data_IF_958296698861
#
_entry.id   IF_958296698861
#
_cell.length_a   1.000
_cell.length_b   1.000
_cell.length_c   1.000
_cell.angle_alpha   90.00
_cell.angle_beta   90.00
_cell.angle_gamma   90.00
#
_symmetry.space_group_name_H-M   'P 1'
#
loop_
_entity.id
_entity.type
_entity.pdbx_description
1 polymer ?
#
# COMPACT_ATOMS: atom_id res chain seq x y z
N UNK A 1 -49.27 73.39 8.39
CA UNK A 1 -49.84 73.89 7.14
C UNK A 1 -49.46 74.87 6.39
N UNK A 2 -49.51 74.56 5.28
CA UNK A 2 -48.40 74.88 4.14
C UNK A 2 -46.74 74.63 3.85
N UNK A 3 -46.05 74.56 3.10
CA UNK A 3 -46.35 74.18 1.75
C UNK A 3 -44.95 74.18 0.85
N UNK A 4 -45.02 73.11 -0.30
CA UNK A 4 -44.11 73.60 -1.54
C UNK A 4 -42.49 73.02 -1.44
N UNK A 5 -42.31 72.00 -1.86
CA UNK A 5 -41.68 72.04 -3.25
C UNK A 5 -39.84 72.17 -3.33
N UNK A 6 -39.23 70.89 -3.77
CA UNK A 6 -38.33 71.11 -4.81
C UNK A 6 -37.85 70.11 -5.62
N UNK A 7 -38.14 69.88 -6.93
CA UNK A 7 -37.69 68.54 -7.67
C UNK A 7 -36.50 68.06 -7.20
N UNK A 8 -35.75 67.00 -7.82
CA UNK A 8 -34.69 66.36 -8.27
C UNK A 8 -34.83 65.32 -8.94
N UNK A 9 -34.24 65.42 -10.45
CA UNK A 9 -34.80 64.06 -11.42
C UNK A 9 -34.08 62.81 -10.92
N UNK A 10 -34.11 61.81 -10.70
CA UNK A 10 -33.71 60.56 -11.07
C UNK A 10 -33.07 60.07 -12.33
N UNK A 11 -31.86 59.64 -12.45
CA UNK A 11 -30.87 58.89 -13.45
C UNK A 11 -31.44 57.75 -12.97
N UNK A 12 -31.73 56.71 -13.49
CA UNK A 12 -31.56 55.40 -13.31
C UNK A 12 -30.45 54.93 -13.83
N UNK A 13 -28.95 54.54 -13.10
CA UNK A 13 -28.29 53.76 -13.06
C UNK A 13 -28.32 51.99 -12.47
N UNK A 14 -28.35 51.48 -13.60
CA UNK A 14 -28.67 49.78 -13.86
C UNK A 14 -26.62 49.22 -13.48
N UNK A 15 -26.84 48.27 -11.99
CA UNK A 15 -26.01 48.30 -11.40
C UNK A 15 -26.26 46.71 -11.95
N UNK A 16 -24.76 46.44 -12.33
CA UNK A 16 -23.96 45.19 -13.02
C UNK A 16 -23.54 44.16 -11.83
N UNK A 17 -24.63 43.32 -11.62
CA UNK A 17 -24.02 42.59 -10.73
C UNK A 17 -22.87 41.65 -11.58
N UNK A 18 -21.83 41.40 -11.29
CA UNK A 18 -20.43 40.74 -11.53
C UNK A 18 -20.82 39.08 -10.81
N UNK A 19 -21.00 38.41 -11.05
CA UNK A 19 -21.20 36.97 -10.42
C UNK A 19 -19.61 36.97 -10.82
N UNK A 20 -18.71 36.79 -9.49
CA UNK A 20 -17.30 35.86 -9.52
C UNK A 20 -17.79 33.94 -9.61
N UNK A 21 -17.94 34.08 -10.61
CA UNK A 21 -17.87 32.26 -10.36
C UNK A 21 -16.02 31.94 -10.29
N UNK A 22 -15.55 31.61 -8.72
CA UNK A 22 -14.58 30.87 -8.37
C UNK A 22 -14.32 29.73 -9.08
N UNK A 23 -13.22 29.20 -9.80
CA UNK A 23 -12.74 28.19 -10.02
C UNK A 23 -12.33 27.52 -8.84
N UNK A 24 -12.74 26.71 -8.01
CA UNK A 24 -11.99 25.74 -7.04
C UNK A 24 -11.19 24.49 -7.63
N UNK A 25 -9.96 24.89 -7.81
CA UNK A 25 -8.79 24.56 -8.01
C UNK A 25 -8.57 23.39 -6.96
N UNK A 26 -8.90 22.53 -7.41
CA UNK A 26 -8.89 21.40 -6.58
C UNK A 26 -7.27 20.71 -6.78
N UNK A 27 -6.58 21.12 -5.89
CA UNK A 27 -5.02 20.52 -5.77
C UNK A 27 -5.44 19.47 -5.30
N UNK A 28 -5.34 18.41 -5.84
CA UNK A 28 -5.06 17.03 -5.77
C UNK A 28 -3.77 16.70 -5.37
N UNK A 29 -3.22 17.03 -3.43
CA UNK A 29 -1.99 16.36 -3.04
C UNK A 29 -1.86 15.25 -3.63
N UNK A 30 -0.81 15.18 -4.36
CA UNK A 30 -0.39 13.56 -4.71
C UNK A 30 -0.33 12.65 -3.29
N UNK A 31 -1.59 12.03 -3.49
CA UNK A 31 -1.85 10.66 -2.12
C UNK A 31 -0.27 9.75 -2.69
N UNK A 32 0.39 10.02 -1.73
CA UNK A 32 1.68 9.11 -1.49
C UNK A 32 0.88 7.57 -1.63
N UNK A 33 1.71 6.81 -2.74
CA UNK A 33 1.05 5.58 -3.24
C UNK A 33 1.09 4.62 -1.59
N UNK A 34 -0.32 4.10 -1.70
CA UNK A 34 -0.50 2.73 -0.33
C UNK A 34 0.26 1.41 -1.50
N UNK A 35 1.03 1.64 -2.61
CA UNK A 35 1.33 0.13 -3.46
C UNK A 35 2.25 -0.60 -2.76
N UNK A 36 2.70 -1.34 -2.21
CA UNK A 36 4.10 -2.30 -2.25
C UNK A 36 4.07 -3.44 -3.29
N UNK A 37 4.53 -4.97 -2.94
CA UNK A 37 4.75 -5.76 -4.27
C UNK A 37 5.84 -6.46 -2.85
N UNK A 38 4.76 -8.22 -2.54
CA UNK A 38 5.59 -9.21 -2.19
C UNK A 38 6.38 -9.99 -3.25
N UNK A 39 7.73 -10.29 -2.67
CA UNK A 39 8.81 -10.40 -3.45
C UNK A 39 9.51 -11.70 -3.28
N UNK A 40 9.92 -12.66 -3.62
CA UNK A 40 10.71 -13.99 -2.95
C UNK A 40 11.92 -13.72 -3.74
N UNK A 41 12.04 -13.31 -5.06
CA UNK A 41 13.12 -12.69 -5.35
C UNK A 41 13.36 -13.62 -6.83
N UNK A 42 13.99 -13.37 -7.61
CA UNK A 42 14.35 -13.67 -9.14
C UNK A 42 15.81 -12.99 -9.67
N UNK A 43 16.05 -13.33 -10.89
CA UNK A 43 17.26 -13.15 -11.68
C UNK A 43 16.90 -12.51 -12.84
N UNK A 44 15.56 -11.73 -12.89
CA UNK A 44 15.33 -10.79 -14.13
C UNK A 44 15.66 -9.31 -13.19
N UNK A 45 16.74 -9.32 -13.60
CA UNK A 45 17.39 -7.65 -13.21
C UNK A 45 16.24 -6.97 -13.37
N UNK A 46 15.93 -7.01 -15.27
CA UNK A 46 15.20 -5.76 -15.48
C UNK A 46 13.91 -5.75 -14.82
N UNK A 47 13.23 -6.40 -14.49
CA UNK A 47 11.68 -6.52 -14.29
C UNK A 47 11.74 -5.98 -12.38
N UNK A 48 13.05 -6.23 -12.10
CA UNK A 48 13.24 -5.69 -10.64
C UNK A 48 13.72 -4.33 -10.79
N UNK A 49 14.49 -3.68 -11.71
CA UNK A 49 14.41 -2.53 -11.96
C UNK A 49 12.55 -1.89 -11.80
N UNK A 50 11.79 -1.75 -12.54
CA UNK A 50 10.22 -1.69 -12.93
C UNK A 50 9.64 -1.38 -11.52
N UNK A 51 10.25 -2.78 -10.38
CA UNK A 51 9.50 -2.28 -9.64
C UNK A 51 9.93 -1.66 -8.34
N UNK A 52 11.55 -0.77 -8.51
CA UNK A 52 12.65 -0.64 -7.22
C UNK A 52 13.02 0.99 -8.11
N UNK A 53 13.04 1.30 -9.04
CA UNK A 53 13.69 2.51 -9.44
C UNK A 53 12.54 3.28 -10.24
N UNK A 54 12.57 4.62 -9.29
CA UNK A 54 11.65 5.60 -10.07
C UNK A 54 9.98 4.91 -10.32
N UNK A 55 9.91 4.07 -9.87
CA UNK A 55 8.89 2.93 -9.59
C UNK A 55 7.71 4.34 -8.19
N UNK A 56 6.16 3.90 -9.01
CA UNK A 56 5.02 4.35 -7.62
C UNK A 56 4.93 3.51 -6.74
N UNK A 57 6.07 2.04 -6.43
CA UNK A 57 5.28 1.60 -5.63
C UNK A 57 6.74 2.33 -4.25
N UNK A 58 5.94 2.17 -2.57
CA UNK A 58 6.67 2.81 -1.67
C UNK A 58 7.00 1.62 -1.10
N UNK A 59 6.65 0.31 -0.63
CA UNK A 59 7.27 -0.80 0.05
C UNK A 59 7.76 -2.15 -0.61
N UNK A 60 7.89 -2.68 -0.15
CA UNK A 60 8.26 -4.54 -0.25
C UNK A 60 8.46 -5.33 1.04
N UNK A 61 8.26 -6.84 0.73
CA UNK A 61 8.77 -7.77 2.00
C UNK A 61 8.59 -8.67 1.21
N UNK A 62 9.57 -9.85 1.95
CA UNK A 62 9.53 -11.17 1.20
C UNK A 62 9.47 -12.17 1.95
N UNK A 63 8.48 -12.48 3.24
CA UNK A 63 8.15 -13.61 3.99
C UNK A 63 9.21 -13.48 5.07
N UNK A 64 10.03 -13.09 4.75
CA UNK A 64 11.53 -13.17 5.72
C UNK A 64 12.16 -11.71 6.36
N UNK A 65 13.07 -12.21 7.81
CA UNK A 65 13.25 -10.83 8.02
C UNK A 65 14.78 -10.45 7.26
N UNK A 66 15.11 -10.79 6.46
CA UNK A 66 16.09 -10.97 5.70
C UNK A 66 16.11 -9.84 4.07
N UNK A 67 16.33 -8.79 3.67
CA UNK A 67 16.20 -8.31 2.30
C UNK A 67 16.72 -8.82 0.95
N UNK A 68 16.05 -8.41 0.15
CA UNK A 68 16.65 -9.32 -1.21
C UNK A 68 17.29 -7.75 -1.37
N UNK A 69 18.60 -7.20 -0.85
CA UNK A 69 19.48 -6.55 -1.48
C UNK A 69 20.37 -6.82 -2.25
N UNK A 70 20.36 -7.60 -3.32
CA UNK A 70 20.85 -7.70 -4.18
C UNK A 70 20.11 -7.96 -5.71
N UNK A 71 18.97 -7.61 -5.15
CA UNK A 71 17.90 -8.11 -6.31
C UNK A 71 17.23 -6.72 -6.17
N UNK A 72 16.70 -5.87 -5.37
CA UNK A 72 15.90 -4.60 -5.22
C UNK A 72 17.46 -3.49 -4.45
N UNK A 73 17.34 -2.87 -5.11
CA UNK A 73 18.48 -1.92 -5.20
C UNK A 73 17.38 -0.90 -3.85
N UNK A 74 18.33 -0.56 -2.77
CA UNK A 74 17.92 0.20 -1.54
C UNK A 74 18.24 1.78 -2.29
N UNK A 75 16.32 2.39 -2.64
CA UNK A 75 16.00 3.35 -2.98
C UNK A 75 14.77 3.54 -2.28
N UNK A 76 13.77 4.53 -3.08
CA UNK A 76 12.54 4.79 -2.16
C UNK A 76 11.89 3.84 -1.42
N UNK A 77 12.54 2.62 -1.47
CA UNK A 77 11.10 1.41 -1.16
C UNK A 77 11.16 1.55 0.33
N UNK A 78 10.37 1.20 1.56
CA UNK A 78 10.91 0.65 2.64
C UNK A 78 10.42 -0.81 2.00
N UNK A 79 11.86 -1.42 2.84
CA UNK A 79 11.88 -3.18 3.16
C UNK A 79 11.10 -3.22 4.28
N UNK A 80 9.83 -3.89 4.49
CA UNK A 80 9.15 -4.25 5.59
C UNK A 80 9.89 -6.14 6.28
N UNK A 81 10.48 -6.15 7.45
CA UNK A 81 10.54 -7.37 7.67
C UNK A 81 9.65 -8.62 7.98
N UNK A 82 9.92 -9.36 7.55
CA UNK A 82 8.65 -10.56 8.52
C UNK A 82 9.21 -11.49 9.77
N UNK A 83 8.93 -11.39 10.53
CA UNK A 83 8.59 -12.48 11.75
C UNK A 83 7.50 -14.12 10.86
N UNK A 84 8.25 -14.34 9.92
CA UNK A 84 7.15 -15.53 9.36
C UNK A 84 6.05 -16.80 10.31
N UNK A 85 7.37 -17.14 11.39
CA UNK A 85 6.63 -17.80 11.87
C UNK A 85 7.26 -18.09 13.58
N UNK A 86 6.84 -19.18 14.53
CA UNK A 86 8.08 -18.98 15.73
C UNK A 86 9.41 -19.47 15.55
N UNK A 87 9.35 -20.26 14.89
CA UNK A 87 11.18 -20.71 14.57
C UNK A 87 11.86 -19.47 14.48
N UNK A 88 11.52 -18.06 13.66
CA UNK A 88 12.39 -17.17 13.57
C UNK A 88 12.63 -16.50 14.69
N UNK A 89 11.25 -16.58 16.06
CA UNK A 89 11.29 -15.89 16.72
C UNK A 89 12.86 -16.47 17.99
N UNK A 90 13.40 -17.72 17.45
CA UNK A 90 14.15 -18.63 18.21
C UNK A 90 15.89 -18.83 17.51
N UNK A 91 15.97 -18.25 15.92
CA UNK A 91 17.13 -17.60 15.60
C UNK A 91 17.62 -16.15 16.37
N UNK A 92 18.76 -16.44 16.61
CA UNK A 92 19.52 -15.75 17.83
C UNK A 92 19.95 -14.23 16.53
N UNK A 93 19.61 -14.34 15.15
CA UNK A 93 20.30 -13.49 14.08
C UNK A 93 18.81 -13.11 13.29
N UNK A 94 17.76 -12.97 13.39
CA UNK A 94 16.44 -12.41 13.23
C UNK A 94 16.43 -11.04 13.83
N UNK A 95 16.69 -11.04 15.29
CA UNK A 95 16.93 -9.68 15.70
C UNK A 95 17.71 -8.42 15.22
N UNK A 96 19.08 -9.64 15.03
CA UNK A 96 20.34 -8.84 14.29
C UNK A 96 20.24 -8.16 13.07
N UNK A 97 19.93 -9.48 12.59
CA UNK A 97 19.65 -8.36 11.06
C UNK A 97 18.33 -7.09 10.79
N UNK A 98 17.30 -7.68 11.45
CA UNK A 98 16.30 -6.39 11.59
C UNK A 98 16.79 -5.12 12.02
N UNK A 99 17.40 -5.37 13.58
CA UNK A 99 18.24 -4.26 14.00
C UNK A 99 19.38 -3.27 12.82
N UNK A 100 19.88 -4.60 11.93
CA UNK A 100 20.93 -3.60 11.01
C UNK A 100 19.92 -3.12 9.80
N UNK A 101 18.63 -3.01 9.47
CA UNK A 101 17.82 -2.57 8.46
C UNK A 101 18.11 -0.94 8.70
N UNK A 102 17.88 -0.43 7.47
CA UNK A 102 17.97 1.12 7.25
C UNK A 102 16.93 1.72 7.94
N UNK A 103 17.10 3.31 8.34
CA UNK A 103 16.04 3.67 9.42
C UNK A 103 14.63 4.29 8.59
N UNK A 104 15.09 3.90 7.25
CA UNK A 104 13.96 3.97 6.33
C UNK A 104 12.85 2.49 6.35
N UNK A 105 13.02 1.32 7.04
CA UNK A 105 12.60 0.34 7.64
C UNK A 105 11.99 0.66 9.19
N UNK A 106 11.10 1.18 9.05
CA UNK A 106 9.92 1.39 10.39
C UNK A 106 8.85 0.49 10.76
N UNK A 107 8.13 -0.56 9.69
CA UNK A 107 7.56 -1.71 9.66
C UNK A 107 7.99 -2.80 9.70
N UNK A 108 6.99 -3.62 10.78
CA UNK A 108 7.49 -5.23 10.65
C UNK A 108 6.25 -6.21 10.87
N UNK A 109 6.38 -6.88 10.35
CA UNK A 109 5.59 -7.94 9.76
C UNK A 109 5.77 -8.91 10.50
N UNK A 110 4.39 -9.53 11.34
CA UNK A 110 4.46 -10.84 12.39
C UNK A 110 4.03 -12.14 11.42
N UNK A 111 3.71 -13.26 12.39
CA UNK A 111 3.40 -14.25 11.43
C UNK A 111 2.56 -14.67 10.86
N UNK A 112 2.90 -15.32 9.69
CA UNK A 112 1.97 -15.78 7.88
C UNK A 112 1.10 -16.52 8.02
N UNK A 113 -0.24 -16.21 8.03
CA UNK A 113 -0.79 -17.19 8.23
C UNK A 113 -0.86 -18.59 9.35
N UNK A 114 -1.10 -17.91 10.67
CA UNK A 114 -0.45 -19.24 11.57
C UNK A 114 -2.02 -20.08 11.83
N UNK A 115 -2.98 -19.44 11.14
CA UNK A 115 -4.43 -20.30 10.76
C UNK A 115 -4.38 -21.45 9.24
N UNK A 116 -3.76 -21.06 9.03
CA UNK A 116 -2.99 -21.85 7.51
C UNK A 116 -1.61 -23.31 7.82
N UNK A 117 -1.58 -24.11 7.00
CA UNK A 117 -0.80 -24.95 7.11
C UNK A 117 0.84 -24.72 6.32
N UNK A 118 1.93 -24.99 6.63
CA UNK A 118 3.38 -25.34 6.66
C UNK A 118 3.32 -25.65 5.23
N UNK A 119 2.54 -26.38 4.42
CA UNK A 119 2.36 -26.75 3.38
C UNK A 119 1.81 -25.71 2.21
N UNK A 120 1.11 -25.09 3.05
CA UNK A 120 0.23 -23.95 2.02
C UNK A 120 1.34 -22.48 1.83
N UNK A 121 2.84 -22.92 2.57
CA UNK A 121 2.82 -21.36 3.47
C UNK A 121 2.86 -20.72 4.37
N UNK A 122 2.08 -21.17 4.70
CA UNK A 122 1.44 -20.55 6.21
C UNK A 122 2.74 -20.94 7.36
N UNK A 123 2.10 -20.74 8.62
CA UNK A 123 3.03 -20.96 9.76
C UNK A 123 2.53 -21.76 10.48
N UNK A 124 1.33 -22.60 10.71
CA UNK A 124 0.92 -23.26 11.07
C UNK A 124 0.89 -23.04 12.63
N UNK A 125 0.63 -22.13 13.36
CA UNK A 125 0.75 -21.62 14.73
C UNK A 125 -0.89 -21.52 15.43
N UNK A 126 -0.87 -22.12 16.57
CA UNK A 126 -2.35 -22.16 17.47
C UNK A 126 -2.29 -20.69 17.99
N UNK A 127 -3.36 -20.44 18.41
CA UNK A 127 -3.48 -19.06 19.14
C UNK A 127 -2.97 -18.71 20.38
N UNK A 128 -2.89 -19.94 21.56
CA UNK A 128 -1.97 -19.51 22.34
C UNK A 128 -0.65 -19.06 22.20
N UNK A 129 0.21 -20.41 21.47
CA UNK A 129 1.31 -20.21 21.11
C UNK A 129 1.74 -18.93 20.30
N UNK A 130 0.85 -18.19 19.69
CA UNK A 130 1.01 -17.11 18.94
C UNK A 130 1.18 -15.98 19.73
N UNK A 131 0.53 -16.02 21.18
CA UNK A 131 -0.01 -14.93 21.68
C UNK A 131 1.14 -14.93 22.74
N UNK A 132 1.80 -15.92 23.34
CA UNK A 132 2.97 -16.11 23.91
C UNK A 132 3.85 -15.74 22.95
N UNK A 133 4.43 -15.77 22.10
CA UNK A 133 5.33 -15.74 21.30
C UNK A 133 5.17 -14.60 20.77
N UNK A 134 4.39 -14.10 21.07
CA UNK A 134 4.13 -12.17 20.76
C UNK A 134 4.08 -11.44 21.57
N UNK A 135 3.86 -11.68 22.60
CA UNK A 135 4.13 -11.16 23.93
C UNK A 135 5.63 -11.33 24.18
N UNK A 136 6.13 -12.17 23.97
CA UNK A 136 7.92 -12.57 24.54
C UNK A 136 8.93 -11.71 23.36
N UNK A 137 8.52 -11.88 22.19
CA UNK A 137 9.62 -11.40 21.23
C UNK A 137 8.69 -10.19 20.06
N UNK A 138 7.91 -10.20 20.22
CA UNK A 138 7.52 -8.91 18.74
C UNK A 138 6.85 -7.78 19.46
N UNK A 139 6.15 -7.93 20.95
CA UNK A 139 6.13 -6.31 21.76
C UNK A 139 7.36 -5.99 21.90
N UNK A 140 8.56 -6.10 22.10
CA UNK A 140 10.18 -5.57 22.53
C UNK A 140 10.43 -4.96 21.67
N UNK A 141 10.15 -5.25 20.33
CA UNK A 141 10.16 -4.16 19.08
C UNK A 141 9.42 -3.32 18.71
N UNK A 142 8.20 -2.99 20.07
CA UNK A 142 7.04 -2.20 19.91
C UNK A 142 7.82 -0.55 20.20
N UNK A 143 8.59 -1.09 21.60
CA UNK A 143 9.22 -0.21 22.60
C UNK A 143 10.79 0.00 22.24
N UNK A 144 11.49 -0.61 21.30
CA UNK A 144 12.73 -0.24 21.17
C UNK A 144 13.63 -1.37 21.97
N UNK A 145 13.18 -2.13 23.09
CA UNK A 145 13.49 -3.12 23.61
C UNK A 145 14.21 -3.98 22.74
N UNK A 146 13.65 -4.36 21.91
CA UNK A 146 14.29 -5.28 20.76
C UNK A 146 14.48 -3.77 19.28
N UNK A 147 15.76 -4.97 18.36
CA UNK A 147 15.38 -4.19 17.07
C UNK A 147 16.38 -2.48 16.90
N UNK A 148 16.90 -2.13 18.07
CA UNK A 148 17.62 -1.12 18.12
C UNK A 148 16.69 0.21 18.14
N UNK A 149 15.10 0.03 17.61
CA UNK A 149 14.60 1.19 17.32
C UNK A 149 12.89 0.64 17.54
N UNK A 150 12.29 2.06 17.77
CA UNK A 150 10.51 1.42 17.99
C UNK A 150 10.18 1.34 16.41
N UNK A 151 9.84 -0.08 16.25
CA UNK A 151 8.53 -0.68 15.37
C UNK A 151 7.84 -0.15 15.08
N UNK A 152 7.03 -0.06 14.26
CA UNK A 152 5.54 -0.23 13.91
C UNK A 152 5.41 -2.01 13.86
N UNK A 153 4.56 -2.40 14.61
CA UNK A 153 4.48 -4.40 14.41
C UNK A 153 2.52 -4.38 13.81
N UNK A 154 2.83 -5.58 13.56
CA UNK A 154 1.57 -5.96 12.46
C UNK A 154 0.81 -6.84 13.55
N UNK A 155 -0.50 -7.04 13.81
CA UNK A 155 -0.85 -8.24 14.16
C UNK A 155 -0.78 -10.00 13.44
N UNK A 156 -0.64 -10.86 13.74
CA UNK A 156 -0.57 -11.72 12.77
C UNK A 156 -1.50 -11.70 11.42
N UNK A 157 -0.96 -11.99 10.26
CA UNK A 157 -1.76 -12.20 8.70
C UNK A 157 -2.24 -13.05 8.76
N UNK A 158 -3.89 -13.23 8.81
CA UNK A 158 -4.67 -14.17 8.72
C UNK A 158 -5.29 -14.40 7.37
N UNK A 159 -5.33 -16.21 6.94
CA UNK A 159 -5.89 -15.91 5.79
C UNK A 159 -7.24 -14.96 5.54
N UNK A 160 -7.85 -14.61 4.56
CA UNK A 160 -9.30 -14.01 4.15
C UNK A 160 -10.38 -15.35 4.29
N UNK A 161 -10.46 -15.67 5.22
CA UNK A 161 -11.56 -16.31 5.72
C UNK A 161 -12.64 -16.72 7.03
N UNK A 162 -13.46 -17.27 7.15
CA UNK A 162 -13.72 -17.41 8.70
C UNK A 162 -13.13 -18.36 9.45
N UNK A 163 -12.10 -19.14 9.04
CA UNK A 163 -11.01 -19.94 9.76
C UNK A 163 -10.31 -18.38 10.31
N UNK A 164 -9.92 -18.00 9.58
CA UNK A 164 -8.93 -16.55 9.54
C UNK A 164 -9.80 -15.61 10.87
N UNK A 165 -10.35 -15.21 10.81
CA UNK A 165 -11.29 -14.63 11.73
C UNK A 165 -11.21 -15.44 13.50
N UNK A 166 -11.70 -16.22 13.07
CA UNK A 166 -11.78 -16.98 14.50
C UNK A 166 -10.52 -17.47 14.75
N UNK A 167 -9.87 -17.71 14.16
CA UNK A 167 -8.40 -17.53 14.92
C UNK A 167 -7.63 -16.55 15.72
N UNK A 168 -8.04 -15.22 14.81
CA UNK A 168 -7.50 -13.71 15.50
C UNK A 168 -9.03 -13.34 16.92
N UNK A 169 -10.03 -14.37 16.66
CA UNK A 169 -10.19 -13.94 17.83
C UNK A 169 -9.56 -14.42 19.02
N UNK A 170 -9.38 -16.26 18.95
CA UNK A 170 -8.82 -16.98 20.01
C UNK A 170 -7.80 -16.42 20.48
N UNK A 171 -6.85 -15.82 19.04
CA UNK A 171 -5.58 -15.40 19.57
C UNK A 171 -5.97 -14.05 20.49
N UNK A 172 -6.78 -13.28 20.21
CA UNK A 172 -7.17 -12.11 20.87
C UNK A 172 -7.22 -12.04 22.62
N UNK A 173 -8.08 -13.05 22.52
CA UNK A 173 -8.81 -13.50 24.02
C UNK A 173 -7.32 -14.48 24.83
N UNK A 174 -6.42 -14.81 24.06
CA UNK A 174 -4.79 -15.58 24.45
C UNK A 174 -4.50 -14.22 24.81
N UNK A 175 -4.13 -13.68 23.85
CA UNK A 175 -3.17 -12.03 24.55
C UNK A 175 -3.94 -11.04 25.91
N UNK A 176 -4.89 -11.28 26.04
CA UNK A 176 -5.71 -10.88 27.20
C UNK A 176 -5.49 -11.79 28.26
N UNK A 177 -5.66 -12.85 28.45
CA UNK A 177 -5.34 -14.20 29.44
C UNK A 177 -3.78 -14.05 29.84
N UNK A 178 -2.73 -13.51 28.78
CA UNK A 178 -1.15 -13.46 29.39
C UNK A 178 -1.47 -12.24 29.94
N UNK A 179 -1.71 -10.82 29.36
CA UNK A 179 -1.36 -9.41 29.54
C UNK A 179 -2.91 -9.12 29.69
N UNK A 180 -3.91 -8.90 31.27
CA UNK A 180 -4.71 -8.32 31.16
C UNK A 180 -5.22 -7.14 31.29
N UNK A 181 -3.96 -5.98 30.94
CA UNK A 181 -4.06 -4.76 30.56
C UNK A 181 -4.22 -4.38 29.59
N UNK A 182 -3.39 -5.15 28.47
CA UNK A 182 -2.70 -4.21 26.90
C UNK A 182 -3.09 -5.35 25.99
N UNK A 183 -3.56 -6.84 26.62
CA UNK A 183 -3.43 -7.89 25.34
C UNK A 183 -2.12 -7.83 24.62
N UNK A 184 -2.30 -7.74 23.28
CA UNK A 184 -0.93 -8.21 22.22
C UNK A 184 -1.13 -6.63 21.65
N UNK A 185 -0.18 -6.22 22.11
CA UNK A 185 0.03 -4.76 21.25
C UNK A 185 0.34 -4.62 19.53
N UNK A 186 -0.50 -3.80 19.28
CA UNK A 186 -0.18 -3.50 17.75
C UNK A 186 -0.46 -2.70 17.18
N UNK A 187 0.17 -2.11 15.84
CA UNK A 187 0.54 -0.53 15.50
C UNK A 187 -0.87 -0.39 13.81
N UNK A 188 -0.70 -2.02 13.52
CA UNK A 188 -1.82 -1.72 12.41
C UNK A 188 -1.92 -3.39 12.23
N UNK A 189 -2.81 -4.00 11.56
CA UNK A 189 -3.24 -5.48 11.02
C UNK A 189 -2.92 -5.53 9.72
N UNK A 190 -2.40 -6.83 9.62
CA UNK A 190 -2.01 -7.19 7.99
C UNK A 190 -3.40 -8.18 7.72
N UNK A 191 -3.46 -8.49 6.41
CA UNK A 191 -4.76 -9.40 5.89
C UNK A 191 -4.45 -9.78 4.75
N UNK A 192 -5.10 -10.76 4.22
CA UNK A 192 -4.86 -11.82 2.94
C UNK A 192 -5.85 -12.03 2.11
N UNK A 193 -5.92 -11.42 0.85
CA UNK A 193 -7.31 -11.92 0.53
C UNK A 193 -6.82 -12.62 -1.12
N UNK A 194 -7.63 -13.39 -1.33
CA UNK A 194 -7.68 -14.64 -2.54
C UNK A 194 -8.84 -14.65 -2.97
N UNK A 195 -9.09 -14.16 -3.59
CA UNK A 195 -10.36 -14.30 -4.88
C UNK A 195 -11.02 -12.88 -5.13
N UNK A 196 -12.38 -12.70 -4.95
CA UNK A 196 -13.22 -12.12 -6.05
C UNK A 196 -13.36 -10.21 -5.20
N UNK A 197 -13.77 -9.52 -5.87
CA UNK A 197 -13.74 -8.01 -5.25
C UNK A 197 -14.74 -8.25 -3.77
N UNK A 198 -15.89 -8.68 -4.51
CA UNK A 198 -17.15 -9.10 -2.93
C UNK A 198 -16.54 -9.12 -1.72
N UNK A 199 -15.80 -10.20 -2.04
CA UNK A 199 -15.10 -11.27 -0.75
C UNK A 199 -14.46 -10.02 -0.32
N UNK A 200 -13.54 -9.21 -1.18
CA UNK A 200 -12.11 -8.43 -0.35
C UNK A 200 -13.02 -7.21 0.59
N UNK A 201 -14.61 -6.81 -0.04
CA UNK A 201 -14.48 -5.80 0.70
C UNK A 201 -15.23 -6.59 1.77
N UNK A 202 -15.89 -7.25 1.75
CA UNK A 202 -16.56 -7.93 2.95
C UNK A 202 -15.37 -8.42 3.84
N UNK A 203 -14.58 -8.90 3.80
CA UNK A 203 -13.22 -9.20 4.38
C UNK A 203 -12.74 -7.45 4.96
N UNK A 204 -12.20 -6.90 4.44
CA UNK A 204 -12.11 -5.70 4.93
C UNK A 204 -13.39 -5.23 6.06
N UNK A 205 -14.49 -4.99 5.56
CA UNK A 205 -14.95 -4.44 6.43
C UNK A 205 -15.44 -4.85 7.70
N UNK A 206 -15.31 -6.68 7.58
CA UNK A 206 -15.29 -7.56 9.06
C UNK A 206 -14.37 -6.73 9.93
N UNK A 207 -12.92 -6.91 9.16
CA UNK A 207 -11.61 -6.68 10.05
C UNK A 207 -12.02 -5.58 10.94
N UNK A 208 -12.22 -4.05 9.95
CA UNK A 208 -12.93 -2.67 10.19
C UNK A 208 -13.90 -2.76 11.51
N UNK A 209 -14.65 -3.76 11.56
CA UNK A 209 -15.88 -4.01 12.53
C UNK A 209 -14.41 -4.49 13.52
N UNK A 210 -14.18 -5.30 13.77
CA UNK A 210 -13.42 -6.09 14.61
C UNK A 210 -12.16 -5.36 15.24
N UNK A 211 -11.74 -4.58 14.90
CA UNK A 211 -10.67 -3.83 15.04
C UNK A 211 -10.67 -2.53 15.21
N UNK A 212 -11.42 -1.75 14.61
CA UNK A 212 -11.72 -0.37 15.10
C UNK A 212 -13.47 0.16 15.70
N UNK A 213 -14.61 -0.33 15.14
CA UNK A 213 -15.79 -0.19 15.79
C UNK A 213 -16.10 -0.79 17.09
N UNK A 214 -15.70 -2.04 17.08
CA UNK A 214 -15.80 -2.91 18.17
C UNK A 214 -14.66 -2.46 19.65
N UNK A 215 -13.30 -1.79 19.08
CA UNK A 215 -12.66 -1.65 20.15
C UNK A 215 -12.88 0.14 20.65
N UNK A 216 -12.36 0.24 22.38
CA UNK A 216 -11.97 0.94 22.89
C UNK A 216 -10.86 1.93 22.93
N UNK A 217 -10.40 1.46 21.48
CA UNK A 217 -9.25 2.37 20.99
C UNK A 217 -9.64 4.29 20.64
N UNK A 218 -8.30 5.15 20.71
CA UNK A 218 -8.89 6.75 20.39
C UNK A 218 -8.47 6.92 19.28
N UNK A 219 -7.27 5.87 18.70
CA UNK A 219 -7.74 6.22 16.82
C UNK A 219 -7.25 4.57 16.54
N UNK A 220 -8.55 4.95 14.97
CA UNK A 220 -8.37 3.64 14.12
C UNK A 220 -6.74 3.29 13.91
N UNK A 221 -7.16 1.56 13.96
CA UNK A 221 -5.19 0.57 13.68
C UNK A 221 -6.32 0.51 12.10
N UNK A 222 -4.88 0.66 11.55
CA UNK A 222 -4.84 0.86 9.96
C UNK A 222 -4.64 -0.64 9.49
N UNK A 223 -5.66 -1.06 8.15
CA UNK A 223 -5.26 -2.21 7.90
C UNK A 223 -3.93 -2.19 6.63
N UNK A 224 -3.54 -3.36 6.74
CA UNK A 224 -2.26 -3.71 5.16
C UNK A 224 -2.54 -4.77 4.53
N UNK A 225 -2.99 -4.50 3.35
CA UNK A 225 -3.42 -6.10 2.84
C UNK A 225 -1.97 -6.93 1.83
N UNK A 226 -1.84 -7.34 2.64
CA UNK A 226 -0.11 -7.73 2.69
C UNK A 226 0.10 -9.03 1.15
N UNK A 227 -1.29 -9.77 1.14
CA UNK A 227 -1.25 -10.35 -0.12
C UNK A 227 -2.65 -9.86 -0.71
N UNK A 228 -2.83 -10.15 -2.20
CA UNK A 228 -3.66 -9.72 -2.84
C UNK A 228 -3.87 -10.11 -4.09
N UNK A 229 -4.55 -11.61 -4.72
CA UNK A 229 -4.76 -12.22 -5.99
C UNK A 229 -6.08 -12.51 -6.23
N UNK A 230 -6.17 -13.28 -7.46
CA UNK A 230 -7.60 -13.64 -7.94
C UNK A 230 -7.03 -15.44 -8.59
N UNK A 231 -7.06 -16.04 -7.89
CA UNK A 231 -6.17 -17.35 -8.24
C UNK A 231 -7.11 -18.58 -9.24
N UNK A 232 -6.60 -18.66 -9.95
CA UNK A 232 -6.80 -19.71 -11.34
C UNK A 232 -7.42 -19.15 -12.44
N UNK A 233 -7.27 -17.90 -12.17
CA UNK A 233 -8.57 -16.91 -13.54
C UNK A 233 -7.60 -16.58 -14.23
N UNK A 234 -8.69 -16.40 -15.62
CA UNK A 234 -7.30 -16.03 -16.79
C UNK A 234 -7.14 -14.57 -16.37
N UNK A 235 -6.27 -13.76 -17.51
CA UNK A 235 -5.89 -12.09 -17.06
C UNK A 235 -6.82 -11.47 -17.67
N UNK A 236 -7.42 -11.60 -18.28
CA UNK A 236 -9.00 -10.90 -18.41
C UNK A 236 -10.09 -10.47 -17.60
N UNK A 237 -9.99 -11.26 -16.67
CA UNK A 237 -10.96 -11.60 -15.37
C UNK A 237 -9.60 -11.00 -14.19
N UNK A 238 -8.63 -11.31 -14.00
CA UNK A 238 -7.87 -10.89 -13.31
C UNK A 238 -7.67 -9.16 -13.49
N UNK A 239 -7.30 -8.75 -14.46
CA UNK A 239 -7.64 -7.60 -14.83
C UNK A 239 -9.24 -6.38 -14.26
N UNK A 240 -10.22 -7.52 -14.81
CA UNK A 240 -11.19 -7.12 -14.21
C UNK A 240 -11.28 -6.95 -12.74
N UNK A 241 -11.06 -7.53 -12.21
CA UNK A 241 -10.26 -7.40 -10.61
C UNK A 241 -9.99 -6.34 -10.51
N UNK A 242 -8.75 -6.28 -10.57
CA UNK A 242 -7.72 -5.22 -10.30
C UNK A 242 -8.63 -3.87 -10.55
N UNK A 243 -9.65 -3.70 -11.73
CA UNK A 243 -9.65 -2.49 -11.87
C UNK A 243 -10.92 -1.97 -10.77
N UNK A 244 -11.48 -2.88 -9.98
CA UNK A 244 -12.41 -2.65 -9.38
C UNK A 244 -11.66 -2.56 -7.94
N UNK A 245 -10.34 -3.46 -7.69
CA UNK A 245 -9.63 -3.17 -6.12
C UNK A 245 -8.75 -1.66 -6.21
N UNK A 246 -8.06 -1.50 -7.21
CA UNK A 246 -7.59 -0.42 -6.55
C UNK A 246 -7.89 1.00 -6.60
N UNK A 247 -8.98 1.70 -7.42
CA UNK A 247 -9.72 2.78 -6.75
C UNK A 247 -10.43 2.56 -5.63
N UNK A 248 -10.90 1.34 -4.99
CA UNK A 248 -11.54 0.66 -3.74
C UNK A 248 -10.93 0.48 -2.55
N UNK A 249 -9.09 0.13 -2.58
CA UNK A 249 -8.34 0.43 -1.77
C UNK A 249 -7.67 1.22 -1.52
N UNK A 250 -7.57 2.60 -2.69
CA UNK A 250 -7.33 4.12 -2.46
C UNK A 250 -8.41 4.65 -1.58
N UNK A 251 -9.17 5.00 -1.89
CA UNK A 251 -10.18 5.44 -1.15
C UNK A 251 -10.46 4.95 -0.24
N UNK A 252 -10.16 3.69 0.88
CA UNK A 252 -10.38 3.48 1.76
C UNK A 252 -9.40 3.89 3.23
N UNK A 253 -10.33 4.74 3.85
CA UNK A 253 -9.05 5.50 5.02
C UNK A 253 -8.59 4.55 6.04
N UNK A 254 -9.00 3.61 6.06
CA UNK A 254 -8.55 2.94 6.84
C UNK A 254 -7.27 1.94 6.38
N UNK A 255 -7.26 1.35 5.11
CA UNK A 255 -6.38 0.36 4.14
C UNK A 255 -5.35 1.71 3.93
N UNK A 256 -4.08 1.31 5.14
CA UNK A 256 -2.31 2.20 4.96
C UNK A 256 -2.03 1.92 3.71
N UNK A 257 -1.60 0.45 3.25
CA UNK A 257 -1.00 -0.31 2.61
C UNK A 257 -1.63 -1.52 2.06
N UNK A 258 -1.11 -1.83 0.34
CA UNK A 258 -1.76 -2.53 0.07
C UNK A 258 -0.45 -3.41 -1.41
N UNK A 259 -0.67 -4.84 -1.24
CA UNK A 259 0.31 -5.71 -1.60
C UNK A 259 -0.35 -6.55 -2.91
N UNK A 260 0.02 -6.45 -4.19
CA UNK A 260 -0.71 -7.73 -5.25
C UNK A 260 0.57 -8.81 -5.34
N UNK A 261 -0.07 -9.76 -4.97
CA UNK A 261 0.71 -11.06 -4.94
C UNK A 261 0.78 -11.27 -6.97
N UNK A 262 1.89 -11.22 -7.43
CA UNK A 262 2.39 -11.26 -8.95
C UNK A 262 3.75 -10.58 -9.34
N UNK A 263 4.74 -10.23 -8.27
CA UNK A 263 5.80 -10.03 -8.85
C UNK A 263 6.83 -11.14 -9.16
N UNK A 264 6.31 -11.47 -10.14
CA UNK A 264 7.25 -12.85 -11.12
C UNK A 264 6.27 -12.84 -12.69
N UNK A 265 7.33 -13.54 -13.18
CA UNK A 265 6.82 -13.58 -14.77
C UNK A 265 5.99 -14.72 -14.78
N UNK A 266 5.01 -14.64 -15.74
CA UNK A 266 4.12 -15.84 -16.09
C UNK A 266 4.08 -17.22 -16.17
N UNK A 267 5.27 -17.39 -16.52
CA UNK A 267 6.42 -18.64 -16.60
C UNK A 267 6.92 -19.69 -14.93
N UNK A 268 6.62 -18.53 -14.03
CA UNK A 268 7.45 -18.81 -12.74
C UNK A 268 5.84 -18.74 -11.93
N UNK A 269 4.87 -18.50 -11.69
CA UNK A 269 3.59 -18.49 -11.38
C UNK A 269 3.30 -20.25 -10.45
N UNK A 270 3.24 -19.86 -9.56
CA UNK A 270 3.05 -21.25 -8.84
C UNK A 270 1.30 -21.77 -9.14
N UNK A 271 1.55 -23.16 -9.20
CA UNK A 271 -0.21 -23.88 -10.01
C UNK A 271 -0.85 -23.45 -9.40
N UNK A 272 -0.88 -22.78 -7.83
CA UNK A 272 -2.04 -22.39 -6.80
C UNK A 272 -2.46 -21.62 -7.26
N UNK A 273 -2.00 -19.97 -7.55
CA UNK A 273 -2.76 -19.09 -7.88
C UNK A 273 -2.60 -18.98 -9.71
N UNK A 274 -1.84 -19.69 -10.30
CA UNK A 274 -1.96 -19.64 -12.03
C UNK A 274 -1.16 -18.17 -12.53
N UNK A 275 -0.97 -18.30 -13.78
CA UNK A 275 -0.50 -17.09 -14.34
C UNK A 275 -1.20 -15.94 -14.68
N UNK A 276 -2.46 -15.74 -14.36
CA UNK A 276 -3.04 -14.03 -14.52
C UNK A 276 -2.62 -14.17 -14.03
N UNK A 277 -2.31 -13.97 -12.31
CA UNK A 277 -1.94 -12.84 -11.31
C UNK A 277 -0.76 -12.22 -11.75
N UNK A 278 0.56 -12.43 -12.74
CA UNK A 278 1.68 -11.96 -12.56
C UNK A 278 2.09 -11.04 -13.36
N UNK A 279 2.28 -10.02 -13.03
CA UNK A 279 3.47 -8.51 -13.54
C UNK A 279 3.49 -8.52 -14.85
N UNK A 280 4.38 -9.28 -14.85
CA UNK A 280 5.48 -9.46 -16.10
C UNK A 280 5.29 -10.56 -16.99
N UNK A 281 4.81 -10.75 -18.21
CA UNK A 281 5.17 -11.89 -19.39
C UNK A 281 6.73 -12.32 -19.39
N UNK A 282 6.55 -13.50 -20.08
CA UNK A 282 7.57 -14.51 -20.50
C UNK A 282 8.98 -13.69 -20.62
N UNK A 283 8.79 -12.53 -21.39
CA UNK A 283 9.53 -11.84 -22.09
C UNK A 283 10.27 -10.48 -20.62
N UNK A 284 9.32 -10.53 -19.76
CA UNK A 284 9.86 -9.58 -19.00
C UNK A 284 9.11 -8.42 -18.94
N UNK A 285 8.48 -8.33 -19.79
CA UNK A 285 7.65 -7.26 -20.18
C UNK A 285 6.07 -6.95 -19.12
N UNK A 286 5.22 -5.43 -19.00
CA UNK A 286 4.49 -5.70 -17.97
C UNK A 286 3.23 -6.15 -19.01
N UNK A 287 2.71 -7.18 -18.01
CA UNK A 287 1.47 -6.86 -18.74
C UNK A 287 0.05 -6.41 -18.65
N UNK A 288 -0.87 -6.79 -19.14
CA UNK A 288 -2.14 -5.80 -18.67
C UNK A 288 -2.32 -5.28 -16.94
N UNK A 289 -2.25 -6.54 -16.76
CA UNK A 289 -2.01 -6.64 -15.16
C UNK A 289 -0.83 -5.58 -14.24
N UNK A 290 0.15 -5.90 -14.57
CA UNK A 290 1.00 -5.07 -14.85
C UNK A 290 0.93 -3.85 -14.45
N UNK A 291 1.03 -3.11 -16.08
CA UNK A 291 0.46 -1.77 -16.33
C UNK A 291 -0.31 -1.28 -15.63
N UNK A 292 -1.38 -1.75 -15.32
CA UNK A 292 -2.41 -1.28 -14.70
C UNK A 292 -1.92 -1.13 -12.86
N UNK A 293 -1.39 -1.85 -12.50
CA UNK A 293 -0.88 -2.30 -11.29
C UNK A 293 -0.03 -0.96 -10.74
N UNK A 294 0.93 -0.45 -11.79
CA UNK A 294 1.70 0.42 -11.71
C UNK A 294 1.20 1.56 -11.93
N UNK A 295 0.23 1.60 -12.66
CA UNK A 295 -0.38 2.45 -13.22
C UNK A 295 0.64 4.30 -13.81
N UNK A 296 0.15 5.35 -13.56
CA UNK A 296 0.66 6.49 -13.93
C UNK A 296 1.40 6.38 -15.42
N UNK A 297 1.27 5.76 -16.43
CA UNK A 297 1.53 5.75 -17.30
C UNK A 297 2.53 4.70 -18.06
N UNK A 298 2.71 3.89 -17.20
CA UNK A 298 3.31 2.62 -17.51
C UNK A 298 2.45 2.10 -18.35
N UNK A 299 3.09 0.74 -19.36
CA UNK A 299 2.52 0.46 -20.35
C UNK A 299 2.62 -0.80 -20.73
N UNK A 300 1.74 -1.62 -20.79
CA UNK A 300 2.06 -2.88 -21.33
C UNK A 300 3.26 -3.77 -22.20
N UNK A 301 3.96 -4.29 -21.79
CA UNK A 301 5.35 -4.77 -22.78
C UNK A 301 5.98 -3.93 -22.29
N UNK A 302 6.14 -2.82 -21.49
CA UNK A 302 7.54 -1.92 -20.94
C UNK A 302 8.17 -2.79 -19.91
N UNK A 303 9.47 -2.78 -20.22
CA UNK A 303 10.47 -3.51 -19.60
C UNK A 303 11.65 -2.47 -18.70
N UNK A 304 12.20 -3.17 -18.17
CA UNK A 304 13.24 -1.54 -17.44
C UNK A 304 14.31 -2.06 -18.04
N UNK A 305 14.72 -1.00 -19.22
CA UNK A 305 15.48 -0.64 -19.73
C UNK A 305 17.04 -0.16 -18.91
N UNK A 306 17.85 -0.55 -18.32
CA UNK A 306 18.91 0.66 -17.83
C UNK A 306 19.41 1.33 -19.19
N UNK A 307 18.64 3.20 -18.67
CA UNK A 307 19.11 4.41 -19.32
C UNK A 307 18.42 4.49 -20.46
N UNK A 308 17.58 4.21 -21.18
CA UNK A 308 17.56 5.68 -21.88
C UNK A 308 16.06 6.09 -22.04
N UNK A 309 15.22 6.35 -20.59
CA UNK A 309 14.40 7.53 -20.99
C UNK A 309 14.75 8.51 -22.05
N UNK A 310 13.98 8.23 -22.91
CA UNK A 310 13.38 9.18 -24.03
C UNK A 310 12.33 9.69 -22.71
N UNK A 311 12.47 10.73 -21.75
CA UNK A 311 11.74 11.23 -20.69
C UNK A 311 11.27 12.18 -22.30
N UNK A 312 9.34 11.51 -22.44
CA UNK A 312 8.81 12.42 -22.91
C UNK A 312 8.44 14.07 -22.31
N UNK A 313 9.78 14.32 -22.42
CA UNK A 313 9.46 16.17 -22.18
C UNK A 313 8.05 16.57 -22.45
N UNK A 314 6.72 16.60 -21.38
CA UNK A 314 5.94 17.47 -22.09
C UNK A 314 6.25 19.03 -21.58
N UNK A 315 7.07 19.14 -22.48
CA UNK A 315 6.71 20.58 -23.07
C UNK A 315 5.36 21.11 -22.69
N UNK A 316 5.24 21.93 -21.52
CA UNK A 316 3.44 22.49 -21.50
C UNK A 316 3.86 23.44 -22.52
N UNK A 317 2.98 23.27 -23.80
CA UNK A 317 2.54 24.45 -24.77
C UNK A 317 2.76 25.75 -24.05
N UNK A 318 2.39 25.89 -22.66
CA UNK A 318 1.30 27.21 -21.63
C UNK A 318 2.69 27.89 -21.55
N UNK A 319 3.81 27.30 -21.36
CA UNK A 319 5.29 28.08 -21.22
C UNK A 319 5.87 28.51 -22.16
N UNK A 320 6.07 28.50 -23.56
CA UNK A 320 6.48 28.40 -24.77
C UNK A 320 5.93 29.97 -25.00
N UNK A 321 4.78 30.17 -24.67
CA UNK A 321 4.22 31.58 -24.61
C UNK A 321 4.41 32.38 -23.76
N UNK A 322 4.55 32.48 -22.54
CA UNK A 322 5.19 33.44 -21.43
C UNK A 322 6.52 33.81 -21.75
N UNK A 323 7.24 33.32 -22.55
CA UNK A 323 8.54 33.70 -23.09
C UNK A 323 8.94 34.75 -24.06
N UNK A 324 7.59 35.08 -25.06
CA UNK A 324 8.07 36.04 -25.92
C UNK A 324 6.78 37.52 -26.22
N UNK A 325 6.70 37.74 -25.08
CA UNK A 325 6.03 38.68 -24.76
C UNK A 325 6.56 39.49 -23.43
N UNK A 326 8.10 39.91 -23.57
CA UNK A 326 8.88 40.95 -22.75
C UNK A 326 9.72 41.34 -23.77
N UNK A 327 9.62 41.85 -24.79
CA UNK A 327 10.58 42.68 -25.70
C UNK A 327 10.15 42.91 -26.58
N UNK A 328 9.31 44.30 -26.44
CA UNK A 328 8.61 45.51 -27.33
C UNK A 328 8.45 46.09 -26.34
N UNK A 329 9.34 47.38 -25.88
CA UNK A 329 9.15 48.57 -25.32
C UNK A 329 10.58 48.98 -25.18
N UNK A 330 11.57 49.48 -25.52
CA UNK A 330 12.05 50.56 -25.47
C UNK A 330 13.65 50.68 -26.52
N UNK A 331 13.20 51.81 -27.57
CA UNK A 331 14.43 52.83 -27.90
C UNK A 331 13.54 53.81 -28.85
N UNK A 332 13.82 54.75 -28.00
CA UNK A 332 13.88 56.42 -28.44
C UNK A 332 13.89 57.23 -29.68
N UNK A 333 13.07 57.72 -29.76
CA UNK A 333 13.43 59.18 -30.18
C UNK A 333 12.25 60.35 -29.69
#
# INVERSE_FOLDING_TARGET
>A
MLDAAKSICRHGRTTYHTIALGLLISTTLAQDSKRGFAFIGDTHASDNRLLSIESPLTWYYNWSPYPNNNLITSGSLEFVPMIHGIDATQDSRTEAVIKSLPSSSGHLLTFNEPDGTTSSGGSSISPEDAARAYIDYVVPFRSGNSGGRNWKVSHPSTTGSGNGLEWLRSFNESCYEIDQENGCLADFVAAHWYGGFPGLAGWLGTLDEFYNTNSTRNEPVKIWVTELGLPQQDAEATVAMMNQTLPYLDNLAYVERYAWFGAFRVDDANEWTGDGVALFDDDGGLTDLGALYMGNGYERGQKGEGGSAASGLKISVGMMAALCICSVIFTSS
#
